data_IF_016372024379
#
_entry.id   IF_016372024379
#
_cell.length_a   1.000
_cell.length_b   1.000
_cell.length_c   1.000
_cell.angle_alpha   90.00
_cell.angle_beta   90.00
_cell.angle_gamma   90.00
#
_symmetry.space_group_name_H-M   'P 1'
#
loop_
_entity.id
_entity.type
_entity.pdbx_description
1 polymer ?
#
# COMPACT_ATOMS: atom_id res chain seq x y z
N UNK A 1 6.00 10.41 -11.07
CA UNK A 1 5.77 9.12 -12.35
C UNK A 1 7.09 9.33 -13.76
N UNK A 2 6.26 10.25 -14.34
CA UNK A 2 6.96 11.19 -15.46
C UNK A 2 8.55 10.51 -15.70
N UNK A 3 9.34 10.83 -14.90
CA UNK A 3 10.89 10.69 -14.59
C UNK A 3 11.27 9.35 -14.56
N UNK A 4 10.42 8.58 -14.00
CA UNK A 4 10.81 7.26 -13.06
C UNK A 4 10.65 6.22 -14.71
N UNK A 5 9.35 6.78 -15.82
CA UNK A 5 9.09 6.13 -16.45
C UNK A 5 9.92 6.58 -17.66
N UNK A 6 10.25 7.61 -18.11
CA UNK A 6 11.38 8.18 -19.11
C UNK A 6 12.65 7.36 -18.56
N UNK A 7 13.04 7.05 -17.28
CA UNK A 7 14.43 6.22 -17.29
C UNK A 7 14.18 4.71 -17.52
N UNK A 8 12.88 4.48 -17.24
CA UNK A 8 12.76 2.68 -17.28
C UNK A 8 12.83 2.73 -19.06
N UNK A 9 12.32 3.22 -19.43
CA UNK A 9 11.49 3.43 -21.53
C UNK A 9 12.94 3.24 -22.38
N UNK A 10 13.71 4.41 -21.47
CA UNK A 10 15.81 4.54 -22.16
C UNK A 10 16.32 3.39 -21.67
N UNK A 11 15.97 2.58 -20.36
CA UNK A 11 17.13 1.23 -20.46
C UNK A 11 16.07 0.48 -21.35
N UNK A 12 15.20 0.51 -21.43
CA UNK A 12 14.10 -0.93 -21.93
C UNK A 12 13.98 -1.92 -20.31
N UNK A 13 13.64 -1.55 -19.70
CA UNK A 13 12.42 -2.00 -18.31
C UNK A 13 11.70 -2.00 -18.20
N UNK A 14 10.70 -2.68 -18.02
CA UNK A 14 9.47 -2.87 -18.06
C UNK A 14 8.70 -2.84 -16.56
N UNK A 15 9.54 -3.49 -15.48
CA UNK A 15 9.58 -3.38 -13.84
C UNK A 15 10.07 -2.62 -12.94
N UNK A 16 10.05 -1.97 -12.23
CA UNK A 16 11.00 -1.57 -10.92
C UNK A 16 11.81 -2.13 -10.53
N UNK A 17 11.44 -3.26 -10.05
CA UNK A 17 12.36 -4.37 -9.74
C UNK A 17 13.58 -4.75 -10.72
N UNK A 18 13.66 -4.62 -11.89
CA UNK A 18 14.60 -4.47 -12.63
C UNK A 18 15.89 -3.61 -12.54
N UNK A 19 15.09 -2.22 -12.22
CA UNK A 19 15.88 -1.47 -12.32
C UNK A 19 17.41 -1.64 -10.93
N UNK A 20 18.63 -1.32 -10.93
CA UNK A 20 19.88 -1.18 -10.10
C UNK A 20 20.10 0.15 -9.14
N UNK A 21 20.61 -0.34 -7.90
CA UNK A 21 20.82 1.23 -7.64
C UNK A 21 21.34 2.26 -8.02
N UNK A 22 22.23 2.17 -8.65
CA UNK A 22 22.96 3.45 -9.76
C UNK A 22 21.63 4.20 -10.57
N UNK A 23 20.69 2.96 -10.97
CA UNK A 23 18.98 3.86 -11.52
C UNK A 23 18.55 4.88 -10.97
N UNK A 24 18.05 3.93 -9.59
CA UNK A 24 17.40 4.77 -8.51
C UNK A 24 18.56 5.70 -8.19
N UNK A 25 19.69 5.58 -8.06
CA UNK A 25 20.28 7.22 -7.49
C UNK A 25 20.12 8.50 -8.66
N UNK A 26 20.12 7.98 -10.34
CA UNK A 26 19.80 9.03 -11.28
C UNK A 26 18.58 9.66 -10.88
N UNK A 27 17.58 8.33 -10.30
CA UNK A 27 15.90 8.86 -10.76
C UNK A 27 15.73 9.83 -9.58
N UNK A 28 16.23 9.12 -8.65
CA UNK A 28 16.83 10.53 -6.85
C UNK A 28 16.67 11.84 -7.21
N UNK A 29 17.59 12.03 -8.34
CA UNK A 29 18.57 13.35 -8.31
C UNK A 29 17.68 14.44 -9.59
N UNK A 30 17.12 13.55 -10.51
CA UNK A 30 15.67 13.99 -11.27
C UNK A 30 14.94 14.61 -10.59
N UNK A 31 14.07 13.66 -9.23
CA UNK A 31 13.31 13.91 -8.34
C UNK A 31 13.16 15.19 -7.81
N UNK A 32 14.61 15.16 -7.00
CA UNK A 32 15.12 16.65 -6.05
C UNK A 32 14.66 18.02 -7.05
N UNK A 33 15.46 17.77 -8.14
CA UNK A 33 15.77 18.67 -9.16
C UNK A 33 14.59 19.46 -9.68
N UNK A 34 12.83 18.54 -10.03
CA UNK A 34 11.48 18.47 -10.15
C UNK A 34 11.01 19.27 -9.18
N UNK A 35 11.04 18.59 -7.65
CA UNK A 35 10.80 19.20 -6.49
C UNK A 35 11.13 20.90 -6.69
N UNK A 36 12.56 21.34 -6.64
CA UNK A 36 12.83 22.74 -6.79
C UNK A 36 12.46 23.81 -7.33
N UNK A 37 11.80 22.35 -9.11
CA UNK A 37 11.54 23.51 -9.86
C UNK A 37 9.93 23.81 -10.02
N UNK A 38 9.39 22.88 -9.28
CA UNK A 38 7.83 22.97 -9.11
C UNK A 38 7.71 24.43 -7.62
N UNK A 39 8.38 23.81 -6.50
CA UNK A 39 8.47 24.71 -5.72
C UNK A 39 9.57 25.79 -5.37
N UNK A 40 9.99 25.91 -5.74
CA UNK A 40 11.35 27.12 -6.08
C UNK A 40 12.24 27.21 -4.65
N UNK A 41 12.13 25.39 -4.07
CA UNK A 41 13.19 25.53 -2.53
C UNK A 41 13.35 23.52 -2.93
N UNK A 42 14.77 23.43 -2.47
CA UNK A 42 15.05 22.28 -2.59
C UNK A 42 13.80 20.89 -1.72
N UNK A 43 14.27 19.56 -1.89
CA UNK A 43 13.90 18.86 -1.23
C UNK A 43 14.07 18.71 0.07
N UNK A 44 12.96 18.80 1.48
CA UNK A 44 13.59 19.28 3.03
C UNK A 44 14.33 18.01 3.08
N UNK A 45 15.71 17.89 3.81
CA UNK A 45 16.21 17.11 4.05
C UNK A 45 16.39 16.57 5.28
N UNK A 46 16.03 17.92 6.50
CA UNK A 46 15.49 17.34 8.08
C UNK A 46 14.09 16.84 7.66
N UNK A 47 14.09 15.30 8.21
CA UNK A 47 13.20 14.48 8.69
C UNK A 47 11.97 15.19 9.51
N UNK A 48 12.41 16.13 10.23
CA UNK A 48 11.09 16.58 11.55
C UNK A 48 10.40 17.83 9.94
N UNK A 49 10.89 18.24 9.12
CA UNK A 49 10.55 19.69 8.63
C UNK A 49 9.63 18.64 7.60
N UNK A 50 10.35 17.31 6.95
CA UNK A 50 9.25 16.42 6.59
C UNK A 50 8.05 15.81 7.26
N UNK A 51 7.98 15.83 8.37
CA UNK A 51 7.34 14.97 9.28
C UNK A 51 6.28 16.05 9.01
N UNK A 52 6.77 17.46 9.61
CA UNK A 52 5.27 18.69 9.94
C UNK A 52 4.98 19.14 9.05
N UNK A 53 5.45 18.81 7.36
CA UNK A 53 5.01 18.78 6.31
C UNK A 53 3.79 18.05 5.80
N UNK A 54 4.07 16.99 6.13
CA UNK A 54 3.46 15.94 6.42
C UNK A 54 1.74 15.93 6.69
N UNK A 55 2.51 16.03 8.01
CA UNK A 55 0.72 16.30 9.66
C UNK A 55 0.14 17.64 8.64
N UNK A 56 0.71 18.81 8.62
CA UNK A 56 0.18 19.79 7.39
C UNK A 56 -0.44 19.65 6.21
N UNK A 57 0.12 19.38 5.39
CA UNK A 57 -0.59 18.28 4.03
C UNK A 57 -1.69 17.45 4.47
N UNK A 58 -1.71 16.68 5.11
CA UNK A 58 -3.14 15.98 5.37
C UNK A 58 -4.15 16.60 6.38
N UNK A 59 -3.65 18.13 7.25
CA UNK A 59 -5.17 18.39 7.45
C UNK A 59 -5.14 19.48 6.36
N UNK A 60 -4.64 20.07 5.48
CA UNK A 60 -4.99 20.83 4.32
C UNK A 60 -6.14 19.69 3.35
N UNK A 61 -5.57 18.46 3.92
CA UNK A 61 -6.33 17.68 2.49
C UNK A 61 -7.67 17.50 3.13
N UNK A 62 -7.83 17.71 4.12
CA UNK A 62 -9.41 17.46 5.14
C UNK A 62 -10.67 18.55 4.04
N UNK A 63 -9.51 20.13 4.16
CA UNK A 63 -10.51 20.78 3.41
C UNK A 63 -10.66 21.18 1.61
N UNK A 64 -9.87 20.01 0.71
CA UNK A 64 -9.80 20.17 -0.03
C UNK A 64 -11.09 20.02 -0.93
N UNK A 65 -11.16 20.53 -2.12
CA UNK A 65 -12.51 20.20 -2.62
C UNK A 65 -12.97 19.17 -2.93
N UNK A 66 -12.36 17.96 -3.60
CA UNK A 66 -12.57 16.70 -3.30
C UNK A 66 -13.19 15.88 -1.60
N UNK A 67 -12.87 16.71 -1.03
CA UNK A 67 -13.62 15.90 0.66
C UNK A 67 -14.56 16.60 1.04
N UNK A 68 -14.71 17.86 0.60
CA UNK A 68 -15.88 18.69 0.65
C UNK A 68 -16.99 18.30 -0.09
N UNK A 69 -17.02 17.86 -1.34
CA UNK A 69 -17.97 16.86 -2.09
C UNK A 69 -18.09 15.89 -0.98
N UNK A 70 -17.56 15.07 -1.02
CA UNK A 70 -17.43 13.65 -0.70
C UNK A 70 -18.13 13.86 0.64
N UNK A 71 -17.40 14.58 1.51
CA UNK A 71 -18.29 14.80 3.27
C UNK A 71 -19.97 15.20 3.08
N UNK A 72 -20.52 16.38 1.53
CA UNK A 72 -21.63 16.69 1.42
C UNK A 72 -22.47 15.93 0.99
N UNK A 73 -21.93 14.11 0.32
CA UNK A 73 -22.67 13.40 -0.46
C UNK A 73 -23.03 12.36 0.52
N UNK A 74 -22.44 12.42 1.82
CA UNK A 74 -22.10 11.33 2.39
C UNK A 74 -23.05 11.73 4.00
N UNK A 75 -23.20 13.18 4.23
CA UNK A 75 -23.70 13.50 5.05
C UNK A 75 -22.54 13.88 6.93
N UNK A 76 -21.78 13.67 6.21
CA UNK A 76 -19.86 13.85 7.00
C UNK A 76 -20.13 15.10 7.94
N UNK A 77 -20.04 15.53 8.94
CA UNK A 77 -19.90 17.07 9.59
C UNK A 77 -18.15 17.58 9.11
N UNK A 78 -18.05 18.97 8.62
CA UNK A 78 -16.74 19.20 8.43
C UNK A 78 -16.04 19.18 9.77
N UNK A 79 -16.81 20.09 10.71
CA UNK A 79 -16.08 20.05 12.28
C UNK A 79 -15.72 18.50 13.10
N UNK A 80 -15.59 17.76 11.97
CA UNK A 80 -14.65 16.40 13.06
C UNK A 80 -13.34 16.51 12.43
N UNK A 81 -13.25 17.15 11.51
CA UNK A 81 -11.67 17.35 11.75
C UNK A 81 -11.35 15.46 10.72
N UNK A 82 -9.64 15.68 10.86
CA UNK A 82 -9.16 14.43 10.36
C UNK A 82 -8.20 13.91 11.44
N UNK A 83 -7.96 13.18 11.97
CA UNK A 83 -6.37 12.61 12.22
C UNK A 83 -5.18 12.50 11.45
N UNK A 84 -4.15 12.58 11.95
CA UNK A 84 -2.59 12.15 11.60
C UNK A 84 -2.02 10.72 12.49
N UNK A 85 -1.88 9.62 11.92
CA UNK A 85 -1.18 8.65 12.20
C UNK A 85 0.57 8.24 12.27
N UNK A 86 0.99 8.96 13.30
CA UNK A 86 2.34 8.42 12.64
C UNK A 86 2.83 6.91 13.48
N UNK A 87 3.70 5.99 12.28
CA UNK A 87 3.64 5.14 12.40
C UNK A 87 5.49 4.53 12.07
N UNK A 88 5.68 3.52 12.93
CA UNK A 88 7.17 3.00 12.55
C UNK A 88 7.08 1.97 11.14
N UNK A 89 7.87 2.20 10.30
CA UNK A 89 7.82 1.47 9.18
C UNK A 89 8.02 -0.23 9.14
N UNK A 90 7.95 -0.59 8.45
CA UNK A 90 8.32 -2.01 8.55
C UNK A 90 8.10 -2.10 6.45
N UNK A 91 8.87 -3.41 6.11
CA UNK A 91 8.94 -2.86 4.78
C UNK A 91 8.69 -4.44 4.44
N UNK A 92 7.73 -4.57 3.24
CA UNK A 92 7.44 -5.60 2.53
C UNK A 92 8.55 -6.15 1.46
N UNK A 93 9.11 -4.85 1.45
CA UNK A 93 10.19 -5.27 0.36
C UNK A 93 11.93 -5.11 0.25
N UNK A 94 11.60 -6.05 1.38
CA UNK A 94 13.29 -6.19 1.37
C UNK A 94 13.46 -7.63 1.19
N UNK A 95 12.89 -8.19 0.52
CA UNK A 95 13.48 -9.64 -0.62
C UNK A 95 12.19 -10.61 -0.33
N UNK A 96 12.53 -11.48 -1.01
CA UNK A 96 11.67 -12.80 -1.30
C UNK A 96 11.25 -13.28 0.02
N UNK A 97 11.45 -13.10 1.13
CA UNK A 97 10.65 -13.70 2.62
C UNK A 97 10.14 -12.71 3.24
N UNK A 98 9.70 -11.00 2.53
CA UNK A 98 8.93 -10.50 2.76
C UNK A 98 7.46 -10.25 1.57
N UNK A 99 6.42 -8.95 3.10
CA UNK A 99 5.36 -9.76 1.76
C UNK A 99 4.64 -8.43 2.37
N UNK A 100 3.90 -7.67 1.68
CA UNK A 100 2.34 -6.89 2.04
C UNK A 100 1.30 -7.46 1.66
N UNK A 101 0.24 -7.04 1.80
CA UNK A 101 -1.39 -7.92 1.49
C UNK A 101 -2.52 -6.79 1.97
N UNK A 102 -3.71 -7.32 1.53
CA UNK A 102 -4.51 -6.88 1.91
C UNK A 102 -5.93 -7.90 2.18
N UNK A 103 -6.58 -7.97 3.35
CA UNK A 103 -6.99 -9.32 3.83
C UNK A 103 -8.52 -9.16 4.28
N UNK A 104 -9.85 -9.82 4.23
CA UNK A 104 -11.01 -9.29 4.82
C UNK A 104 -11.50 -11.28 5.69
N UNK A 105 -11.67 -10.72 6.79
CA UNK A 105 -12.16 -11.69 7.56
C UNK A 105 -12.62 -13.04 7.20
N UNK A 106 -14.23 -12.42 6.19
CA UNK A 106 -14.93 -13.09 5.46
C UNK A 106 -14.88 -12.74 3.82
N UNK A 107 -15.56 -13.44 3.31
CA UNK A 107 -15.57 -12.61 1.34
C UNK A 107 -16.60 -11.44 1.85
N UNK A 108 -16.00 -10.59 1.14
CA UNK A 108 -16.33 -9.08 1.02
C UNK A 108 -17.82 -9.24 0.32
N UNK A 109 -17.93 -10.21 -0.94
CA UNK A 109 -18.83 -10.28 -2.04
C UNK A 109 -19.70 -10.69 -1.98
N UNK A 110 -19.51 -12.26 -0.75
CA UNK A 110 -20.75 -13.05 -0.50
C UNK A 110 -21.17 -13.41 0.74
N UNK A 111 -20.72 -12.81 1.69
CA UNK A 111 -20.60 -12.99 2.98
C UNK A 111 -20.01 -14.21 3.48
N UNK A 112 -20.04 -15.22 2.87
CA UNK A 112 -19.05 -16.53 3.25
C UNK A 112 -18.18 -16.28 4.33
N UNK A 113 -17.93 -17.33 5.23
CA UNK A 113 -16.89 -17.62 6.43
C UNK A 113 -15.79 -17.96 5.81
N UNK A 114 -15.33 -17.49 4.79
CA UNK A 114 -13.68 -17.74 4.03
C UNK A 114 -12.77 -16.74 4.64
N UNK A 115 -11.38 -17.04 4.88
CA UNK A 115 -10.29 -15.67 4.72
C UNK A 115 -9.98 -15.34 3.30
N UNK A 116 -9.79 -14.25 2.82
CA UNK A 116 -10.29 -13.96 1.76
C UNK A 116 -9.38 -12.38 1.51
N UNK A 117 -8.70 -12.76 -0.03
CA UNK A 117 -7.86 -11.19 0.15
C UNK A 117 -5.82 -12.01 -0.63
N UNK A 118 -5.56 -10.83 -0.95
CA UNK A 118 -4.47 -10.75 -1.96
C UNK A 118 -2.93 -10.31 -0.99
N UNK A 119 -1.90 -11.08 -1.85
CA UNK A 119 -0.47 -10.23 -1.38
C UNK A 119 0.59 -10.03 -2.12
N UNK A 120 1.78 -9.28 -2.20
CA UNK A 120 2.64 -9.67 -3.10
C UNK A 120 3.62 -9.92 -1.67
N UNK A 121 4.76 -10.62 -2.54
CA UNK A 121 5.87 -10.80 -2.07
C UNK A 121 6.97 -9.81 -2.44
N UNK A 122 7.72 -9.19 -2.03
CA UNK A 122 8.60 -8.08 -1.98
C UNK A 122 8.37 -7.12 -2.68
N UNK A 123 7.54 -6.61 -1.74
CA UNK A 123 6.35 -5.07 -2.84
C UNK A 123 5.73 -4.60 -1.24
N UNK A 124 5.61 -3.13 -1.31
CA UNK A 124 5.15 -1.95 -0.42
C UNK A 124 3.46 -2.02 -0.72
N UNK A 125 2.35 -1.78 0.58
CA UNK A 125 0.94 -1.68 -0.11
C UNK A 125 0.96 -0.54 -1.11
N UNK A 126 1.57 0.07 -1.61
CA UNK A 126 1.43 0.95 -3.33
C UNK A 126 1.45 0.17 -4.08
N UNK A 127 2.12 -1.04 -4.46
CA UNK A 127 2.09 -1.76 -5.36
C UNK A 127 1.08 -2.72 -5.91
N UNK A 128 0.17 -3.07 -4.44
CA UNK A 128 -1.04 -3.55 -4.16
C UNK A 128 -2.28 -3.10 -4.54
N UNK A 129 -1.98 -1.92 -4.57
CA UNK A 129 -3.03 -0.37 -5.06
C UNK A 129 -2.97 -0.33 -6.35
N UNK A 130 -1.52 0.03 -6.60
CA UNK A 130 -1.15 0.58 -7.98
C UNK A 130 -1.56 -0.52 -9.39
N UNK A 131 -1.83 -1.81 -8.81
CA UNK A 131 -2.17 -2.87 -9.92
C UNK A 131 -1.12 -2.86 -10.93
N UNK A 132 -0.17 -2.54 -10.91
CA UNK A 132 1.19 -3.00 -11.69
C UNK A 132 1.44 -4.33 -11.58
N UNK A 133 1.87 -5.20 -10.55
CA UNK A 133 1.96 -6.35 -9.94
C UNK A 133 0.28 -7.17 -9.92
N UNK A 134 0.42 -8.15 -10.42
CA UNK A 134 -0.25 -9.00 -10.18
C UNK A 134 -0.05 -10.08 -8.66
N UNK A 135 -1.18 -9.54 -7.92
CA UNK A 135 -1.42 -10.24 -6.35
C UNK A 135 -1.77 -11.48 -6.69
N UNK A 136 -0.80 -12.29 -5.90
CA UNK A 136 -0.90 -13.29 -5.11
C UNK A 136 -2.27 -13.86 -4.19
N UNK A 137 -3.00 -14.92 -4.41
CA UNK A 137 -4.04 -14.92 -3.49
C UNK A 137 -3.26 -15.43 -2.23
N UNK A 138 -4.58 -15.36 -0.95
CA UNK A 138 -4.08 -15.26 0.45
C UNK A 138 -4.05 -17.25 0.57
N UNK A 139 -5.01 -17.36 0.23
CA UNK A 139 -5.50 -19.10 0.76
C UNK A 139 -5.80 -19.79 -0.42
N UNK A 140 -5.15 -20.97 -0.28
CA UNK A 140 -5.13 -22.35 -1.05
C UNK A 140 -6.46 -22.71 -2.06
N UNK A 141 -7.74 -22.11 -1.47
CA UNK A 141 -8.97 -22.16 -2.24
C UNK A 141 -9.15 -21.36 -3.18
N UNK A 142 -8.96 -20.09 -2.31
CA UNK A 142 -9.24 -18.73 -3.56
C UNK A 142 -7.99 -19.07 -4.86
N UNK A 143 -6.70 -19.89 -4.51
CA UNK A 143 -5.61 -19.85 -5.42
C UNK A 143 -6.77 -20.99 -6.60
N UNK A 144 -7.15 -22.10 -6.52
CA UNK A 144 -7.87 -22.70 -7.01
C UNK A 144 -9.28 -22.45 -7.68
N UNK A 145 -9.90 -21.50 -7.21
CA UNK A 145 -10.60 -20.92 -7.46
C UNK A 145 -10.69 -19.98 -8.78
N UNK A 146 -9.98 -18.98 -8.47
CA UNK A 146 -9.49 -17.72 -9.53
C UNK A 146 -8.56 -18.51 -10.33
N UNK A 147 -8.11 -20.19 -10.43
CA UNK A 147 -6.79 -20.80 -11.54
C UNK A 147 -5.53 -19.85 -11.53
N UNK A 148 -5.07 -19.41 -10.26
CA UNK A 148 -3.89 -18.68 -10.33
C UNK A 148 -2.77 -19.68 -10.44
N UNK A 149 -1.79 -19.04 -11.15
CA UNK A 149 -0.28 -19.92 -11.19
C UNK A 149 0.15 -19.44 -10.17
N UNK A 150 0.33 -18.21 -9.74
CA UNK A 150 0.86 -17.76 -7.97
C UNK A 150 0.72 -18.75 -6.98
N UNK A 151 1.62 -18.68 -6.38
CA UNK A 151 1.75 -19.39 -4.55
C UNK A 151 0.34 -18.84 -4.01
N UNK A 152 -0.16 -19.55 -3.40
CA UNK A 152 -0.92 -18.57 -2.30
C UNK A 152 0.11 -17.97 -0.95
N UNK A 153 -0.49 -17.56 -0.24
CA UNK A 153 0.57 -17.76 0.67
C UNK A 153 0.20 -18.28 1.91
N UNK A 154 -0.81 -18.87 2.09
CA UNK A 154 -0.88 -20.28 2.89
C UNK A 154 0.53 -21.42 2.20
N UNK A 155 0.61 -21.52 1.26
CA UNK A 155 1.30 -22.06 0.70
C UNK A 155 3.16 -21.58 0.65
N UNK A 156 3.36 -20.78 0.36
CA UNK A 156 4.75 -19.73 0.15
C UNK A 156 5.09 -18.97 1.98
N UNK A 157 4.61 -18.84 2.69
CA UNK A 157 4.90 -18.58 4.38
C UNK A 157 3.68 -19.22 5.09
N UNK A 158 3.52 -20.35 5.41
CA UNK A 158 2.69 -21.01 5.96
C UNK A 158 2.97 -20.45 7.34
N UNK A 159 4.01 -20.17 7.72
CA UNK A 159 4.32 -20.03 9.78
C UNK A 159 3.44 -18.55 9.70
N UNK A 160 3.78 -17.37 8.85
CA UNK A 160 3.28 -15.93 8.35
C UNK A 160 2.11 -16.31 8.17
N UNK A 161 1.35 -16.81 7.62
CA UNK A 161 -0.39 -17.16 7.42
C UNK A 161 -1.01 -17.03 8.56
N UNK A 162 -0.42 -18.90 9.44
CA UNK A 162 -0.74 -19.32 10.62
C UNK A 162 -1.01 -18.36 11.74
N UNK A 163 0.56 -17.21 11.78
CA UNK A 163 -0.11 -16.08 12.93
C UNK A 163 -1.25 -15.57 12.28
N UNK A 164 -1.39 -14.76 11.27
CA UNK A 164 -2.55 -14.24 10.29
C UNK A 164 -4.07 -14.68 10.61
N UNK A 165 -4.13 -16.11 10.60
CA UNK A 165 -5.28 -16.73 11.07
C UNK A 165 -5.43 -16.42 12.22
N UNK A 166 -4.59 -16.68 13.10
CA UNK A 166 -4.89 -16.29 14.54
C UNK A 166 -5.60 -15.11 15.08
N UNK A 167 -4.46 -13.87 14.49
CA UNK A 167 -5.31 -12.30 14.23
C UNK A 167 -6.15 -12.24 13.98
N UNK A 168 -6.56 -12.68 12.46
CA UNK A 168 -8.06 -13.08 12.20
C UNK A 168 -9.24 -13.10 12.94
N UNK A 169 -9.02 -14.66 13.63
CA UNK A 169 -10.20 -14.66 14.90
C UNK A 169 -10.13 -13.84 16.19
N UNK A 170 -8.96 -13.39 16.15
CA UNK A 170 -9.04 -12.66 17.28
C UNK A 170 -9.70 -11.32 17.37
N UNK A 171 -9.81 -10.47 16.18
CA UNK A 171 -9.99 -9.47 15.82
C UNK A 171 -11.45 -9.36 15.68
N UNK A 172 -11.85 -10.20 14.87
CA UNK A 172 -13.38 -10.61 14.33
C UNK A 172 -14.23 -11.06 15.66
N UNK A 173 -13.67 -12.28 16.53
CA UNK A 173 -14.19 -12.59 18.05
C UNK A 173 -14.38 -10.49 19.01
N UNK A 174 -13.07 -9.64 18.80
CA UNK A 174 -13.00 -8.67 19.76
C UNK A 174 -14.22 -7.45 19.10
N UNK A 175 -14.21 -7.41 18.18
CA UNK A 175 -14.90 -6.15 17.33
C UNK A 175 -16.29 -6.78 17.03
N UNK A 176 -16.87 -8.18 16.93
CA UNK A 176 -18.05 -8.60 16.18
C UNK A 176 -18.39 -8.32 15.39
N UNK A 177 -17.74 -8.36 14.42
CA UNK A 177 -18.05 -7.85 13.02
C UNK A 177 -16.82 -8.38 11.98
N UNK A 178 -17.21 -8.18 10.59
CA UNK A 178 -16.08 -8.85 9.33
C UNK A 178 -14.92 -7.78 9.48
N UNK A 179 -13.70 -8.09 9.70
CA UNK A 179 -12.54 -7.23 9.46
C UNK A 179 -11.95 -6.93 7.95
N UNK A 180 -11.32 -5.65 7.56
CA UNK A 180 -10.67 -5.62 6.79
C UNK A 180 -9.47 -5.40 6.97
N UNK A 181 -8.19 -5.93 6.91
CA UNK A 181 -7.16 -5.59 7.24
C UNK A 181 -5.79 -5.77 6.29
N UNK A 182 -4.81 -5.09 6.62
CA UNK A 182 -3.65 -5.01 5.70
C UNK A 182 -2.34 -4.89 6.64
#
# INVERSE_FOLDING_TARGET
EEILEIHKEDRGYVLDTEMGADDWQAVVQGFKKKVDAELGRPFPQDPREQLWGAIGAVFGSWMNARANTYRRLHNIPASWGTAVNVQAMVFGNMGDDCATGVCFSRNPSTGEDRFYGEYLINAQGEDVVAGIRTPAPLTKIEREESGSDLLSMEEAMPGVFGELCEIRDRLEAHYRDMQDME
#
